data_IF_644410093236
#
_entry.id   IF_644410093236
#
_cell.length_a   1.000
_cell.length_b   1.000
_cell.length_c   1.000
_cell.angle_alpha   90.00
_cell.angle_beta   90.00
_cell.angle_gamma   90.00
#
_symmetry.space_group_name_H-M   'P 1'
#
loop_
_entity.id
_entity.type
_entity.pdbx_description
1 polymer ?
#
# COMPACT_ATOMS: atom_id res chain seq x y z
N UNK A 1 -20.45 -11.26 -6.60
CA UNK A 1 -18.92 -11.48 -5.78
C UNK A 1 -18.03 -10.00 -6.45
N UNK A 2 -18.31 -8.98 -5.14
CA UNK A 2 -17.20 -7.77 -5.63
C UNK A 2 -16.22 -8.32 -6.04
N UNK A 3 -15.99 -7.42 -7.32
CA UNK A 3 -13.94 -7.52 -8.11
C UNK A 3 -13.47 -7.18 -7.38
N UNK A 4 -12.18 -7.01 -6.43
CA UNK A 4 -11.68 -6.54 -5.98
C UNK A 4 -10.54 -6.09 -7.20
N UNK A 5 -10.70 -5.04 -6.78
CA UNK A 5 -10.02 -4.38 -8.22
C UNK A 5 -8.77 -4.59 -7.72
N UNK A 6 -7.54 -5.16 -8.77
CA UNK A 6 -6.09 -5.44 -8.04
C UNK A 6 -5.57 -3.37 -8.17
N UNK A 7 -4.94 -3.54 -6.93
CA UNK A 7 -4.63 -2.25 -7.40
C UNK A 7 -3.35 -2.40 -8.23
N UNK A 8 -3.06 -1.40 -9.02
CA UNK A 8 -1.53 -1.38 -9.62
C UNK A 8 -0.69 -0.02 -9.03
N UNK A 9 0.35 -0.84 -9.36
CA UNK A 9 1.17 0.18 -8.82
C UNK A 9 1.91 1.43 -9.45
N UNK A 10 1.35 2.43 -9.22
CA UNK A 10 1.47 4.14 -10.20
C UNK A 10 2.86 4.11 -10.68
N UNK A 11 3.63 3.54 -9.95
CA UNK A 11 5.39 3.84 -10.35
C UNK A 11 5.27 2.58 -11.38
N UNK A 12 4.75 1.19 -11.62
CA UNK A 12 5.36 -0.04 -11.88
C UNK A 12 3.37 -0.25 -12.45
N UNK A 13 2.63 0.06 -13.44
CA UNK A 13 1.84 -0.25 -13.98
C UNK A 13 1.57 -1.77 -14.31
N UNK A 14 2.30 -2.27 -14.64
CA UNK A 14 3.03 -4.03 -14.85
C UNK A 14 2.67 -4.53 -14.00
N UNK A 15 3.02 -4.08 -12.85
CA UNK A 15 3.18 -4.73 -11.24
C UNK A 15 2.06 -4.55 -10.31
N UNK A 16 1.71 -6.19 -10.18
CA UNK A 16 0.55 -5.64 -8.86
C UNK A 16 0.93 -5.71 -7.47
N UNK A 17 0.46 -4.89 -6.87
CA UNK A 17 0.36 -4.09 -5.70
C UNK A 17 0.16 -5.17 -4.74
N UNK A 18 1.39 -6.05 -3.80
CA UNK A 18 0.59 -6.38 -2.80
C UNK A 18 -0.31 -5.25 -1.23
N UNK A 19 -1.67 -5.12 -1.48
CA UNK A 19 -2.88 -5.07 -1.35
C UNK A 19 -2.64 -5.15 0.70
N UNK A 20 -3.08 -4.40 1.61
CA UNK A 20 -3.77 -4.76 3.12
C UNK A 20 -2.56 -4.16 4.15
N UNK A 21 -2.64 -4.17 5.21
CA UNK A 21 -2.14 -3.56 6.12
C UNK A 21 -0.95 -4.61 6.22
N UNK A 22 -1.40 -5.71 6.63
CA UNK A 22 -0.15 -6.63 6.92
C UNK A 22 1.23 -6.85 5.38
N UNK A 23 1.12 -6.60 4.14
CA UNK A 23 1.38 -6.71 3.12
C UNK A 23 2.57 -4.88 3.49
N UNK A 24 1.70 -4.23 3.57
CA UNK A 24 2.30 -2.84 4.38
C UNK A 24 3.57 -2.43 5.29
N UNK A 25 3.00 -3.30 6.31
CA UNK A 25 3.59 -4.05 7.72
C UNK A 25 5.08 -5.10 6.99
N UNK A 26 4.71 -5.38 6.02
CA UNK A 26 5.79 -6.95 6.36
C UNK A 26 7.32 -5.56 4.93
N UNK A 27 6.54 -4.94 4.02
CA UNK A 27 7.41 -3.96 3.28
C UNK A 27 8.11 -2.90 4.18
N UNK A 28 7.07 -2.10 5.24
CA UNK A 28 8.26 -1.21 6.13
C UNK A 28 9.06 -2.11 6.47
N UNK A 29 9.10 -3.13 7.12
CA UNK A 29 10.33 -3.84 7.59
C UNK A 29 11.49 -3.97 6.94
N UNK A 30 10.92 -4.83 5.70
CA UNK A 30 12.28 -4.34 4.64
C UNK A 30 12.72 -3.42 4.79
N UNK A 31 12.26 -2.29 4.34
CA UNK A 31 12.38 -1.05 4.15
C UNK A 31 14.07 -0.34 5.33
N UNK A 32 13.32 -0.75 7.06
CA UNK A 32 13.98 -0.35 7.81
C UNK A 32 14.95 -1.43 7.71
N UNK A 33 14.96 -2.80 7.27
CA UNK A 33 16.24 -3.81 7.67
C UNK A 33 17.06 -3.12 6.76
N UNK A 34 17.60 -4.45 6.42
CA UNK A 34 19.15 -4.76 5.07
C UNK A 34 18.78 -3.98 3.64
N UNK A 35 18.27 -2.93 3.72
CA UNK A 35 18.23 -2.15 2.24
C UNK A 35 19.20 -2.02 1.70
N UNK A 36 19.47 -2.31 0.55
CA UNK A 36 20.78 -1.52 0.12
C UNK A 36 19.92 -0.72 -1.55
N UNK A 37 20.36 0.71 -0.96
CA UNK A 37 19.72 1.56 -1.73
C UNK A 37 20.33 1.62 -3.30
N UNK A 38 21.84 1.00 -3.48
CA UNK A 38 22.33 1.12 -5.19
C UNK A 38 21.81 -0.43 -5.77
N UNK A 39 21.73 -1.70 -5.42
CA UNK A 39 20.88 -2.54 -5.73
C UNK A 39 19.51 -2.84 -5.98
N UNK A 40 18.75 -2.25 -4.93
CA UNK A 40 17.46 -2.04 -4.87
C UNK A 40 16.40 -0.98 -5.06
N UNK A 41 16.86 -0.06 -5.59
CA UNK A 41 16.10 1.51 -5.85
C UNK A 41 14.45 1.01 -7.02
N UNK A 42 14.37 -0.18 -7.20
CA UNK A 42 13.18 -0.77 -8.01
C UNK A 42 12.43 -1.35 -6.93
N UNK A 43 12.79 -1.71 -6.28
CA UNK A 43 11.98 -2.80 -4.81
C UNK A 43 12.01 -1.73 -3.96
N UNK A 44 13.13 -0.71 -3.35
CA UNK A 44 12.68 0.71 -2.84
C UNK A 44 10.56 1.73 -3.29
N UNK A 45 11.09 1.49 -4.39
CA UNK A 45 9.99 2.33 -4.87
C UNK A 45 8.78 1.31 -5.14
N UNK A 46 8.77 -0.04 -4.85
CA UNK A 46 7.71 -1.13 -4.92
C UNK A 46 7.49 -1.13 -3.85
N UNK A 47 7.84 -1.18 -2.71
CA UNK A 47 7.49 -1.58 -1.56
C UNK A 47 6.95 -0.28 -1.03
N UNK A 48 7.39 1.42 -1.14
CA UNK A 48 6.78 2.57 -0.70
C UNK A 48 4.97 2.50 -1.13
N UNK A 49 5.05 1.72 -2.30
CA UNK A 49 4.05 1.49 -3.29
C UNK A 49 3.05 1.18 -2.62
N UNK A 50 3.36 -0.25 -2.36
CA UNK A 50 2.21 -0.96 -1.14
C UNK A 50 2.26 -0.22 0.00
N UNK A 51 3.16 0.33 0.48
CA UNK A 51 2.28 1.26 2.19
C UNK A 51 1.91 2.53 1.90
N UNK A 52 1.87 2.93 0.71
CA UNK A 52 0.93 4.58 0.13
C UNK A 52 -0.38 4.15 0.22
N UNK A 53 -0.78 2.79 -0.92
CA UNK A 53 -1.86 2.15 -1.15
C UNK A 53 -2.35 1.52 -0.01
N UNK A 54 -1.92 0.96 1.35
CA UNK A 54 -2.81 0.74 2.01
C UNK A 54 -2.99 2.11 3.05
N UNK A 55 -2.39 2.98 2.96
CA UNK A 55 -2.80 3.93 3.75
C UNK A 55 -3.66 4.79 3.28
N UNK A 56 -3.65 5.14 1.83
CA UNK A 56 -5.15 5.48 1.04
C UNK A 56 -6.21 4.65 1.24
N UNK A 57 -6.06 3.35 1.08
CA UNK A 57 -7.28 2.08 1.79
C UNK A 57 -7.48 2.61 2.87
N UNK A 58 -7.08 2.42 4.38
CA UNK A 58 -7.45 2.67 5.78
C UNK A 58 -7.93 4.28 5.87
N UNK A 59 -7.42 5.09 4.86
CA UNK A 59 -8.14 6.25 5.00
C UNK A 59 -9.31 6.57 4.17
N UNK A 60 -9.43 5.95 2.82
CA UNK A 60 -10.59 5.59 2.65
C UNK A 60 -11.96 4.91 3.49
N UNK A 61 -11.13 3.93 4.26
CA UNK A 61 -12.00 3.29 5.09
C UNK A 61 -12.92 3.60 6.27
N UNK A 62 -11.72 4.43 6.49
CA UNK A 62 -12.23 5.73 8.07
C UNK A 62 -13.08 6.90 7.48
N UNK A 63 -13.17 7.19 6.40
CA UNK A 63 -14.33 8.39 5.43
C UNK A 63 -15.16 7.60 5.67
N UNK A 64 -15.65 6.11 5.31
CA UNK A 64 -16.87 5.87 4.92
C UNK A 64 -17.65 5.13 6.21
N UNK A 65 -16.55 4.72 7.35
CA UNK A 65 -17.45 4.89 8.62
C UNK A 65 -17.89 6.52 9.39
N UNK A 66 -17.41 7.20 8.90
CA UNK A 66 -17.22 8.54 9.65
C UNK A 66 -18.44 9.55 9.19
N UNK A 67 -19.58 8.99 8.67
CA UNK A 67 -20.75 9.87 8.79
C UNK A 67 -22.15 9.05 9.33
N UNK A 68 -22.18 9.13 10.24
CA UNK A 68 -22.93 9.03 11.64
C UNK A 68 -23.20 9.70 12.95
N UNK A 69 -22.91 11.31 12.82
CA UNK A 69 -23.68 12.29 13.99
C UNK A 69 -23.77 13.43 13.26
N UNK A 70 -25.09 13.11 13.39
CA UNK A 70 -26.43 14.53 13.02
C UNK A 70 -26.17 15.05 14.46
N UNK A 71 -26.23 15.42 15.43
CA UNK A 71 -27.22 15.96 16.23
C UNK A 71 -26.59 17.18 16.60
#
# INVERSE_FOLDING_TARGET
>A
MKSKKQAMCPLFPDVVCPQGQEAADACQVRQNGDYDPVNDFRDYLYMNCAIQIAHRQSESEQKMTGKQSDE
#
